data_IF_420044256102
#
_entry.id   IF_420044256102
#
_cell.length_a   1.000
_cell.length_b   1.000
_cell.length_c   1.000
_cell.angle_alpha   90.00
_cell.angle_beta   90.00
_cell.angle_gamma   90.00
#
_symmetry.space_group_name_H-M   'P 1'
#
loop_
_entity.id
_entity.type
_entity.pdbx_description
1 polymer ?
#
# COMPACT_ATOMS: atom_id res chain seq x y z
N UNK A 1 -27.64 33.69 -27.32
CA UNK A 1 -28.65 33.37 -26.78
C UNK A 1 -27.88 31.98 -26.38
N UNK A 2 -27.72 31.93 -24.86
CA UNK A 2 -27.28 30.73 -23.85
C UNK A 2 -26.78 29.41 -23.84
N UNK A 3 -25.46 29.58 -23.72
CA UNK A 3 -24.25 29.30 -22.68
C UNK A 3 -25.30 28.63 -20.98
N UNK A 4 -24.55 27.49 -20.86
CA UNK A 4 -24.07 26.71 -20.27
C UNK A 4 -23.11 26.27 -19.68
N UNK A 5 -22.22 26.79 -18.62
CA UNK A 5 -22.62 26.57 -17.10
C UNK A 5 -22.80 25.32 -16.27
N UNK A 6 -22.03 24.79 -15.70
CA UNK A 6 -21.17 24.89 -14.63
C UNK A 6 -20.55 24.04 -13.96
N UNK A 7 -19.19 24.26 -13.44
CA UNK A 7 -18.98 24.82 -12.19
C UNK A 7 -19.35 23.62 -11.54
N UNK A 8 -18.10 22.42 -10.84
CA UNK A 8 -18.16 21.81 -9.02
C UNK A 8 -16.42 22.41 -8.84
N UNK A 9 -16.39 23.20 -8.41
CA UNK A 9 -15.56 23.35 -7.01
C UNK A 9 -15.44 24.21 -6.21
N UNK A 10 -15.28 23.85 -5.21
CA UNK A 10 -15.02 23.95 -3.62
C UNK A 10 -16.90 24.01 -2.87
N UNK A 11 -16.94 22.38 -2.33
CA UNK A 11 -17.83 22.46 -1.26
C UNK A 11 -17.43 20.94 -0.46
N UNK A 12 -16.26 21.35 0.40
CA UNK A 12 -15.76 20.66 1.31
C UNK A 12 -15.21 21.41 1.92
N UNK A 13 -15.71 22.69 3.06
CA UNK A 13 -15.55 23.14 3.91
C UNK A 13 -16.10 24.00 4.74
N UNK A 14 -17.34 23.09 5.31
CA UNK A 14 -18.46 23.37 5.99
C UNK A 14 -18.94 22.32 6.97
N UNK A 15 -18.14 21.99 7.52
CA UNK A 15 -19.12 20.74 8.85
C UNK A 15 -17.45 20.44 9.48
N UNK A 16 -17.63 21.93 9.65
CA UNK A 16 -16.77 21.70 11.29
C UNK A 16 -17.90 22.81 12.65
N UNK A 17 -18.42 23.06 12.22
CA UNK A 17 -19.93 24.13 12.99
C UNK A 17 -21.19 23.25 13.48
N UNK A 18 -21.34 22.25 13.72
CA UNK A 18 -22.38 21.29 14.65
C UNK A 18 -21.61 20.82 15.66
N UNK A 19 -20.66 20.63 16.70
CA UNK A 19 -20.15 20.25 17.58
C UNK A 19 -21.03 20.70 19.00
N UNK A 20 -21.09 19.83 19.75
CA UNK A 20 -21.71 20.31 21.02
C UNK A 20 -20.94 20.90 21.87
N UNK A 21 -21.23 21.72 22.36
CA UNK A 21 -20.23 22.65 23.41
C UNK A 21 -19.92 21.67 24.49
N UNK A 22 -19.19 21.77 24.81
CA UNK A 22 -18.36 20.63 26.12
C UNK A 22 -18.82 21.24 27.47
N UNK A 23 -19.54 20.86 28.31
CA UNK A 23 -19.81 20.79 29.91
C UNK A 23 -18.43 20.58 30.43
N UNK A 24 -18.32 21.75 31.27
CA UNK A 24 -17.23 22.22 31.83
C UNK A 24 -16.06 20.48 32.76
N UNK A 25 -14.71 20.75 33.21
CA UNK A 25 -13.71 19.91 33.48
C UNK A 25 -13.82 19.54 34.71
N UNK A 26 -13.76 18.41 35.49
CA UNK A 26 -14.46 17.89 36.66
C UNK A 26 -12.47 17.28 36.85
N UNK A 27 -11.88 18.00 37.79
CA UNK A 27 -10.25 17.45 38.42
C UNK A 27 -9.54 16.24 37.76
N UNK A 28 -8.37 16.59 38.07
CA UNK A 28 -6.93 15.87 37.65
C UNK A 28 -7.16 15.27 39.09
N UNK A 29 -6.52 14.45 38.95
CA UNK A 29 -4.95 13.54 39.90
C UNK A 29 -3.81 13.87 39.18
N UNK A 30 -2.75 14.42 40.22
CA UNK A 30 -1.51 14.30 39.40
C UNK A 30 -0.78 13.25 38.85
N UNK A 31 0.73 14.00 38.40
CA UNK A 31 2.07 12.77 37.33
C UNK A 31 2.62 11.96 38.35
N UNK A 32 2.97 11.16 37.69
CA UNK A 32 4.54 10.45 37.70
C UNK A 32 4.29 9.36 36.81
N UNK A 33 5.42 8.68 36.14
CA UNK A 33 6.36 9.11 35.82
C UNK A 33 7.10 8.46 33.89
N UNK A 34 8.29 9.30 33.60
CA UNK A 34 8.57 8.65 32.41
C UNK A 34 9.50 7.20 32.83
N UNK A 35 9.55 6.58 32.12
CA UNK A 35 10.46 5.13 31.77
C UNK A 35 10.57 4.10 30.71
N UNK A 36 10.77 4.58 29.77
CA UNK A 36 11.41 3.00 29.05
C UNK A 36 10.98 1.42 28.98
N UNK A 37 10.40 0.87 28.49
CA UNK A 37 9.89 -0.20 27.99
C UNK A 37 9.49 -0.51 27.07
N UNK A 38 10.06 -1.72 25.93
CA UNK A 38 9.41 -1.93 24.59
C UNK A 38 8.29 -2.71 25.12
N UNK A 39 7.13 -2.44 24.31
CA UNK A 39 6.33 -3.42 24.22
C UNK A 39 5.55 -2.90 22.62
N UNK A 40 5.50 -4.16 22.26
CA UNK A 40 5.20 -3.90 20.52
C UNK A 40 3.93 -3.62 20.82
N UNK A 41 3.08 -2.85 20.40
CA UNK A 41 1.76 -1.84 20.30
C UNK A 41 0.82 -3.10 19.22
N UNK A 42 0.73 -3.97 19.81
CA UNK A 42 -0.34 -4.98 18.96
C UNK A 42 -1.47 -3.54 19.06
N UNK A 43 -1.20 -4.15 17.32
CA UNK A 43 -2.45 -2.95 16.93
C UNK A 43 -4.05 -3.46 17.20
N UNK A 44 -5.05 -2.28 17.13
CA UNK A 44 -6.52 -2.91 17.52
C UNK A 44 -6.75 -3.72 16.71
N UNK A 45 -7.20 -4.93 16.61
CA UNK A 45 -7.76 -5.81 15.51
C UNK A 45 -9.41 -5.26 15.37
N UNK A 46 -9.45 -4.08 14.58
CA UNK A 46 -10.70 -3.67 14.43
C UNK A 46 -11.11 -5.15 13.47
N UNK A 47 -12.09 -5.52 13.89
CA UNK A 47 -12.96 -6.18 13.25
C UNK A 47 -14.23 -6.28 12.57
N UNK A 48 -14.39 -4.63 12.85
CA UNK A 48 -16.24 -4.13 12.09
C UNK A 48 -16.04 -3.59 11.14
N UNK A 49 -14.74 -3.35 10.32
CA UNK A 49 -14.61 -2.81 8.83
C UNK A 49 -13.69 -3.62 7.73
N UNK A 50 -13.89 -4.79 7.78
CA UNK A 50 -12.52 -5.59 6.73
C UNK A 50 -13.56 -4.73 5.71
N UNK A 51 -12.89 -4.10 4.87
CA UNK A 51 -12.59 -3.30 3.38
C UNK A 51 -12.20 -4.70 2.88
N UNK A 52 -13.45 -4.70 1.29
CA UNK A 52 -13.38 -5.74 0.42
C UNK A 52 -11.71 -5.52 -0.27
N UNK A 53 -11.35 -3.92 -0.12
CA UNK A 53 -9.89 -3.46 -0.88
C UNK A 53 -8.73 -3.88 0.07
N UNK A 54 -7.65 -4.35 -0.21
CA UNK A 54 -6.46 -4.61 0.11
C UNK A 54 -5.38 -3.91 -0.24
N UNK A 55 -4.64 -2.83 0.40
CA UNK A 55 -3.68 -1.93 -0.69
C UNK A 55 -2.51 -2.66 -0.37
N UNK A 56 -1.53 -2.81 -1.03
CA UNK A 56 -0.09 -2.92 -1.58
C UNK A 56 0.76 -2.21 -1.92
N UNK A 57 2.26 -2.31 -1.76
CA UNK A 57 2.91 -1.71 -2.18
C UNK A 57 4.16 -2.50 -2.68
N UNK A 58 4.79 -2.31 -4.12
CA UNK A 58 5.11 -2.98 -5.24
C UNK A 58 7.01 -2.54 -5.05
N UNK A 59 7.51 -2.84 -4.63
CA UNK A 59 8.88 -2.59 -4.91
C UNK A 59 9.92 -3.42 -6.15
N UNK A 60 10.77 -2.66 -6.32
CA UNK A 60 11.53 -3.22 -7.84
C UNK A 60 12.92 -3.30 -7.18
N UNK A 61 14.07 -4.47 -6.98
CA UNK A 61 15.03 -4.39 -6.46
C UNK A 61 16.06 -4.78 -7.45
N UNK A 62 16.99 -4.44 -7.69
CA UNK A 62 18.20 -5.16 -8.57
C UNK A 62 17.66 -6.79 -8.15
N UNK A 63 17.36 -7.42 -8.93
CA UNK A 63 17.27 -9.30 -9.01
C UNK A 63 15.64 -9.56 -8.26
N UNK A 64 14.95 -8.74 -7.78
CA UNK A 64 14.18 -9.08 -6.58
C UNK A 64 13.02 -8.15 -6.91
N UNK A 65 11.64 -8.66 -7.01
CA UNK A 65 10.18 -8.10 -6.84
C UNK A 65 9.58 -8.55 -5.76
N UNK A 66 9.18 -7.25 -4.77
CA UNK A 66 9.12 -7.80 -3.46
C UNK A 66 7.63 -6.91 -3.28
N UNK A 67 7.24 -7.25 -2.58
CA UNK A 67 5.05 -6.73 -2.43
C UNK A 67 5.37 -6.53 -0.72
N UNK A 68 4.59 -5.93 -0.43
CA UNK A 68 4.27 -5.08 0.72
C UNK A 68 3.16 -5.29 1.51
N UNK A 69 2.38 -5.96 2.29
CA UNK A 69 0.74 -5.60 2.74
C UNK A 69 0.55 -4.63 3.84
N UNK A 70 -0.74 -4.98 3.76
CA UNK A 70 -1.03 -3.91 4.75
C UNK A 70 -0.55 -3.61 6.08
N UNK A 71 -0.34 -5.16 6.38
CA UNK A 71 0.06 -5.47 8.00
C UNK A 71 1.76 -5.32 8.33
N UNK A 72 2.43 -4.64 7.19
CA UNK A 72 3.98 -4.44 6.83
C UNK A 72 5.05 -5.47 6.94
N UNK A 73 4.02 -6.74 6.56
CA UNK A 73 4.87 -7.89 5.98
C UNK A 73 5.48 -7.91 4.01
N UNK A 74 6.26 -8.42 4.13
CA UNK A 74 7.03 -8.49 2.64
C UNK A 74 7.27 -9.93 2.21
N UNK A 75 6.48 -10.06 1.08
CA UNK A 75 6.75 -11.07 0.43
C UNK A 75 7.33 -10.92 -1.02
N UNK A 76 8.08 -12.18 -1.19
CA UNK A 76 8.60 -12.25 -2.77
C UNK A 76 7.46 -12.60 -3.92
N UNK A 77 7.39 -11.87 -4.51
CA UNK A 77 6.95 -11.41 -5.81
C UNK A 77 7.12 -12.16 -7.00
N UNK A 78 8.15 -11.51 -7.00
CA UNK A 78 8.98 -12.56 -8.25
C UNK A 78 10.45 -11.66 -8.20
N UNK A 79 10.56 -12.40 -10.39
CA UNK A 79 12.26 -11.88 -10.09
C UNK A 79 11.96 -10.49 -11.23
N UNK A 80 12.85 -9.69 -11.13
CA UNK A 80 13.33 -8.84 -12.27
C UNK A 80 15.08 -8.81 -12.34
N UNK A 81 15.03 -9.06 -14.22
CA UNK A 81 16.26 -9.52 -14.77
C UNK A 81 16.32 -8.18 -15.63
N UNK A 82 17.76 -7.89 -16.01
CA UNK A 82 18.46 -7.33 -16.86
C UNK A 82 18.91 -5.71 -16.37
N UNK A 83 18.83 -4.74 -17.35
CA UNK A 83 19.16 -3.54 -17.04
C UNK A 83 18.80 -2.49 -17.85
N UNK A 84 18.25 -1.08 -17.23
CA UNK A 84 18.01 -0.11 -17.90
C UNK A 84 18.57 0.13 -19.43
N UNK A 85 17.83 -0.06 -20.86
CA UNK A 85 16.21 -0.28 -20.96
C UNK A 85 15.76 -0.80 -21.32
N UNK A 86 16.37 -2.10 -20.74
CA UNK A 86 15.79 -3.50 -20.88
C UNK A 86 15.31 -4.22 -19.99
N UNK A 87 14.47 -3.92 -19.13
CA UNK A 87 14.05 -4.78 -18.57
C UNK A 87 12.88 -5.87 -18.47
N UNK A 88 13.17 -6.97 -17.45
CA UNK A 88 12.36 -7.65 -17.84
C UNK A 88 11.82 -8.48 -16.80
N UNK A 89 10.39 -9.18 -16.32
CA UNK A 89 10.16 -10.02 -14.95
C UNK A 89 9.84 -11.10 -15.21
N UNK A 90 9.36 -11.62 -14.11
CA UNK A 90 8.63 -13.12 -14.30
C UNK A 90 7.65 -12.91 -12.60
N UNK A 91 6.76 -12.76 -12.41
CA UNK A 91 5.91 -12.90 -10.79
C UNK A 91 5.89 -14.39 -11.08
N UNK A 92 6.13 -14.76 -9.49
CA UNK A 92 6.00 -16.74 -9.32
C UNK A 92 4.30 -16.85 -9.21
N UNK A 93 3.05 -15.83 -8.98
CA UNK A 93 2.02 -15.88 -9.12
C UNK A 93 1.80 -15.67 -10.79
N UNK A 94 1.09 -17.16 -10.86
CA UNK A 94 0.77 -17.75 -12.31
C UNK A 94 1.62 -17.67 -13.78
N UNK A 95 3.14 -17.88 -13.07
CA UNK A 95 3.75 -17.42 -13.79
C UNK A 95 4.04 -16.43 -15.18
N UNK A 96 3.45 -15.16 -14.49
CA UNK A 96 3.32 -13.92 -15.53
C UNK A 96 5.01 -13.65 -15.47
N UNK A 97 5.01 -13.03 -17.42
CA UNK A 97 5.79 -12.51 -17.74
C UNK A 97 6.03 -10.85 -18.28
N UNK A 98 7.00 -10.67 -18.12
CA UNK A 98 6.84 -9.57 -19.27
C UNK A 98 8.56 -8.74 -19.58
N UNK A 99 8.60 -8.20 -20.66
CA UNK A 99 10.03 -8.09 -20.86
C UNK A 99 10.33 -6.73 -22.09
N UNK A 100 11.09 -6.13 -22.11
CA UNK A 100 11.27 -4.88 -23.26
C UNK A 100 10.42 -3.64 -22.41
N UNK A 101 11.46 -3.53 -21.26
CA UNK A 101 10.78 -2.31 -20.58
C UNK A 101 11.85 -1.48 -20.39
N UNK A 102 11.83 -0.28 -20.49
CA UNK A 102 12.97 0.65 -20.56
C UNK A 102 13.10 1.65 -19.25
N UNK A 103 12.30 1.18 -18.05
CA UNK A 103 12.63 1.67 -16.93
C UNK A 103 11.91 1.22 -15.72
N UNK A 104 12.69 0.85 -14.42
CA UNK A 104 11.68 0.07 -13.31
C UNK A 104 9.96 0.27 -13.66
N UNK A 105 9.87 2.00 -13.54
CA UNK A 105 8.86 2.83 -13.30
C UNK A 105 8.06 1.71 -14.10
N UNK A 106 8.23 2.10 -15.84
CA UNK A 106 7.12 1.02 -16.87
C UNK A 106 7.08 -0.24 -16.55
N UNK A 107 7.94 -1.01 -15.86
CA UNK A 107 7.57 -2.71 -15.04
C UNK A 107 6.87 -2.82 -14.03
N UNK A 108 6.72 -1.30 -13.25
CA UNK A 108 6.39 -1.43 -12.19
C UNK A 108 4.57 -1.00 -12.21
N UNK A 109 4.61 -0.50 -13.24
CA UNK A 109 2.89 -0.03 -14.04
C UNK A 109 2.46 -1.35 -14.63
N UNK A 110 2.78 -2.35 -15.70
CA UNK A 110 2.41 -3.23 -15.92
C UNK A 110 2.21 -4.10 -15.34
N UNK A 111 2.86 -4.36 -13.78
CA UNK A 111 2.49 -5.03 -12.58
C UNK A 111 1.70 -5.00 -12.22
N UNK A 112 1.58 -3.74 -11.87
CA UNK A 112 0.19 -2.81 -11.22
C UNK A 112 -0.61 -3.57 -12.17
N UNK A 113 -0.78 -2.86 -13.57
CA UNK A 113 -2.45 -3.09 -14.09
C UNK A 113 -2.63 -4.62 -13.84
N UNK A 114 -1.51 -5.26 -14.31
CA UNK A 114 -2.20 -7.06 -14.22
C UNK A 114 -2.74 -7.13 -13.13
N UNK A 115 -2.55 -6.79 -12.10
CA UNK A 115 -2.88 -7.11 -10.33
C UNK A 115 -3.91 -6.47 -10.66
N UNK A 116 -4.51 -4.96 -10.87
CA UNK A 116 -5.60 -4.30 -10.79
C UNK A 116 -6.72 -4.85 -11.66
N UNK A 117 -6.26 -5.60 -12.89
CA UNK A 117 -6.64 -6.23 -13.93
C UNK A 117 -7.46 -7.81 -12.99
N UNK A 118 -7.12 -8.42 -12.01
CA UNK A 118 -7.17 -9.62 -11.72
C UNK A 118 -6.70 -10.47 -12.01
N UNK A 119 -5.36 -10.31 -13.14
CA UNK A 119 -4.44 -11.09 -13.22
C UNK A 119 -3.80 -11.99 -12.01
N UNK A 120 -3.37 -11.36 -11.00
CA UNK A 120 -2.60 -12.16 -10.06
C UNK A 120 -3.42 -11.89 -8.69
N UNK A 121 -4.90 -11.76 -8.87
CA UNK A 121 -5.10 -11.34 -7.53
C UNK A 121 -5.01 -12.87 -5.98
N UNK A 122 -5.68 -13.51 -6.24
CA UNK A 122 -5.41 -14.90 -5.31
C UNK A 122 -4.26 -15.46 -4.76
N UNK A 123 -3.69 -15.14 -5.95
CA UNK A 123 -1.73 -15.53 -5.40
C UNK A 123 -0.93 -15.04 -4.63
N UNK A 124 -1.65 -13.75 -4.52
CA UNK A 124 -0.87 -12.63 -4.15
C UNK A 124 -0.72 -13.17 -2.33
N UNK A 125 -2.01 -13.63 -2.26
CA UNK A 125 -2.03 -14.01 -0.83
C UNK A 125 -1.67 -15.21 -0.42
N UNK A 126 -0.76 -16.25 -0.97
CA UNK A 126 -0.03 -17.28 -0.95
C UNK A 126 1.36 -17.01 -1.33
N UNK A 127 1.46 -15.90 -1.32
CA UNK A 127 3.32 -15.21 -1.52
C UNK A 127 3.51 -15.61 -0.45
N UNK A 128 5.15 -16.37 -0.68
CA UNK A 128 6.49 -16.47 0.40
C UNK A 128 6.46 -15.31 1.09
N UNK A 129 6.60 -15.02 2.34
CA UNK A 129 7.11 -14.39 2.87
C UNK A 129 8.56 -14.29 3.07
N UNK A 130 9.02 -12.91 2.53
CA UNK A 130 10.61 -12.92 2.38
C UNK A 130 11.48 -12.79 3.89
N UNK A 131 12.11 -13.69 4.17
CA UNK A 131 12.50 -14.00 5.49
C UNK A 131 14.06 -12.59 5.33
N UNK A 132 14.27 -12.88 4.34
CA UNK A 132 15.58 -12.03 3.90
C UNK A 132 15.71 -10.47 4.34
N UNK A 133 16.21 -10.22 5.18
CA UNK A 133 16.89 -8.33 5.82
C UNK A 133 17.05 -7.76 4.30
N UNK A 134 15.92 -7.46 4.06
CA UNK A 134 15.79 -5.86 2.92
C UNK A 134 16.40 -4.95 3.98
N UNK A 135 17.74 -4.51 3.48
CA UNK A 135 18.19 -3.34 3.73
C UNK A 135 17.64 -1.89 4.78
N UNK A 136 17.65 -1.18 5.22
CA UNK A 136 16.96 -0.22 5.91
C UNK A 136 15.87 0.37 5.29
N UNK A 137 16.14 0.75 3.84
CA UNK A 137 15.62 1.34 3.04
C UNK A 137 14.96 0.68 1.84
N UNK A 138 14.11 -0.01 1.86
CA UNK A 138 13.35 -0.48 0.67
C UNK A 138 12.66 0.93 0.53
N UNK A 139 11.78 1.52 0.72
CA UNK A 139 10.94 2.94 0.65
C UNK A 139 11.63 4.25 -0.15
N UNK A 140 13.25 4.03 -0.10
CA UNK A 140 13.73 5.16 -1.30
C UNK A 140 13.96 4.62 -2.39
N UNK A 141 13.80 3.48 -2.47
CA UNK A 141 13.65 2.55 -3.88
C UNK A 141 12.55 2.61 -4.95
N UNK A 142 12.62 2.82 -6.41
CA UNK A 142 11.83 2.65 -6.98
C UNK A 142 10.43 1.36 -6.61
N UNK A 143 8.87 1.70 -6.19
CA UNK A 143 7.65 1.36 -6.04
C UNK A 143 6.80 2.07 -6.30
N UNK A 144 5.69 1.13 -6.36
CA UNK A 144 4.19 1.84 -6.90
C UNK A 144 3.43 0.81 -6.29
N UNK A 145 2.07 1.93 -5.78
CA UNK A 145 0.86 1.06 -5.08
C UNK A 145 0.14 0.67 -5.65
N UNK A 146 -0.68 -0.46 -4.89
CA UNK A 146 -1.52 -0.96 -5.85
C UNK A 146 -2.93 -1.43 -4.80
N UNK A 147 -4.10 -0.68 -5.52
CA UNK A 147 -5.36 -1.50 -5.04
C UNK A 147 -6.13 -3.05 -5.35
N UNK A 148 -6.59 -3.63 -4.79
CA UNK A 148 -6.74 -4.87 -5.01
C UNK A 148 -8.21 -5.11 -4.46
N UNK A 149 -9.19 -5.33 -4.78
CA UNK A 149 -10.63 -6.28 -4.27
C UNK A 149 -10.42 -7.32 -4.18
N UNK A 150 -10.72 -7.96 -2.66
CA UNK A 150 -10.52 -9.55 -2.58
C UNK A 150 -12.56 -9.65 -3.02
N UNK A 151 -12.45 -10.51 -4.00
CA UNK A 151 -13.84 -11.12 -4.30
C UNK A 151 -14.51 -11.74 -2.99
N UNK A 152 -15.41 -11.23 -2.32
CA UNK A 152 -16.15 -12.35 -1.41
C UNK A 152 -16.16 -13.70 -1.65
#
# INVERSE_FOLDING_TARGET
MSALKRSIARFANACVKLLPRPSGPPASPAPRAASHGGAVAARPGHAAISSPWRIYRIYARPGHLLIRNEQGEIHELGVMKGSEPNLSYRLYAKDLKGQGFASRTQLLDDIARRIETGEVGRELLSLPVNSTPLGVDLDRGSHTDVSMKLAR
#
